data_IF_856103878244
#
_entry.id   IF_856103878244
#
_cell.length_a   1.000
_cell.length_b   1.000
_cell.length_c   1.000
_cell.angle_alpha   90.00
_cell.angle_beta   90.00
_cell.angle_gamma   90.00
#
_symmetry.space_group_name_H-M   'P 1'
#
loop_
_entity.id
_entity.type
_entity.pdbx_description
1 polymer ?
#
# COMPACT_ATOMS: atom_id res chain seq x y z
N UNK A 1 -27.32 -3.68 18.84
CA UNK A 1 -27.68 -2.47 19.13
C UNK A 1 -27.40 -1.32 17.88
N UNK A 2 -28.62 -0.85 17.71
CA UNK A 2 -28.44 0.58 16.78
C UNK A 2 -26.94 1.33 17.48
N UNK A 3 -26.25 1.51 16.63
CA UNK A 3 -24.75 3.15 16.92
C UNK A 3 -25.90 4.15 17.66
N UNK A 4 -25.27 4.97 18.42
CA UNK A 4 -25.85 6.19 18.96
C UNK A 4 -24.71 7.11 19.00
N UNK A 5 -24.66 8.53 19.15
CA UNK A 5 -23.75 9.18 20.14
C UNK A 5 -23.11 9.13 20.60
N UNK A 6 -23.52 8.40 22.11
CA UNK A 6 -23.34 7.84 23.26
C UNK A 6 -22.63 6.39 23.40
N UNK A 7 -23.04 6.05 22.24
CA UNK A 7 -22.36 4.50 21.86
C UNK A 7 -22.06 4.45 20.30
N UNK A 8 -21.19 4.85 19.62
CA UNK A 8 -20.75 4.90 18.48
C UNK A 8 -20.36 3.47 18.03
N UNK A 9 -20.49 3.13 17.04
CA UNK A 9 -19.88 1.84 16.02
C UNK A 9 -18.37 2.21 16.05
N UNK A 10 -18.07 1.32 16.42
CA UNK A 10 -15.98 1.23 16.66
C UNK A 10 -15.70 0.28 16.08
N UNK A 11 -15.25 0.95 14.65
CA UNK A 11 -14.53 0.70 13.74
C UNK A 11 -12.96 0.26 13.64
N UNK A 12 -12.51 -0.87 13.99
CA UNK A 12 -11.07 -1.02 14.25
C UNK A 12 -10.46 -1.71 12.96
N UNK A 13 -9.63 -1.10 12.61
CA UNK A 13 -8.27 -1.44 11.04
C UNK A 13 -7.21 -1.94 11.56
N UNK A 14 -6.62 -2.60 11.77
CA UNK A 14 -5.00 -3.36 12.10
C UNK A 14 -3.69 -3.27 10.83
N UNK A 15 -2.94 -2.90 10.78
CA UNK A 15 -1.99 -3.02 10.05
C UNK A 15 -0.94 -3.91 10.61
N UNK A 16 -0.27 -5.01 9.88
CA UNK A 16 0.72 -5.85 10.12
C UNK A 16 1.96 -5.28 10.28
N UNK A 17 2.73 -6.26 11.19
CA UNK A 17 4.38 -6.10 10.96
C UNK A 17 4.31 -6.56 9.43
N UNK A 18 5.74 -5.41 9.01
CA UNK A 18 6.49 -6.72 7.24
C UNK A 18 5.68 -5.37 6.40
N UNK A 19 5.57 -6.11 5.11
CA UNK A 19 5.45 -5.80 3.79
C UNK A 19 3.58 -5.74 3.44
N UNK A 20 3.52 -4.57 3.21
CA UNK A 20 1.77 -4.56 2.84
C UNK A 20 1.83 -4.01 1.55
N UNK A 21 0.87 -4.72 0.17
CA UNK A 21 0.18 -4.04 -1.07
C UNK A 21 0.05 -2.80 -0.76
N UNK A 22 0.56 -1.91 -1.00
CA UNK A 22 0.54 -0.31 -0.98
C UNK A 22 -0.05 0.02 0.36
N UNK A 23 1.02 0.07 0.55
CA UNK A 23 1.13 0.99 2.25
C UNK A 23 0.12 1.44 2.42
N UNK A 24 -0.37 2.34 1.72
CA UNK A 24 -1.49 3.28 2.68
C UNK A 24 -2.84 2.99 2.56
N UNK A 25 -2.76 1.83 1.96
CA UNK A 25 -4.27 0.70 2.03
C UNK A 25 -5.01 0.90 3.59
N UNK A 26 -4.35 0.98 4.62
CA UNK A 26 -4.67 0.40 6.13
C UNK A 26 -5.16 2.05 6.00
N UNK A 27 -4.92 3.15 6.42
CA UNK A 27 -5.09 4.60 6.73
C UNK A 27 -6.40 4.97 5.73
N UNK A 28 -6.54 4.00 3.76
CA UNK A 28 -7.67 4.24 2.79
C UNK A 28 -8.66 3.80 3.44
N UNK A 29 -8.47 2.53 4.33
CA UNK A 29 -9.75 1.48 4.92
C UNK A 29 -10.49 2.31 6.05
N UNK A 30 -9.46 2.99 6.64
CA UNK A 30 -10.07 3.85 8.20
C UNK A 30 -10.72 4.71 7.55
N UNK A 31 -10.06 6.05 6.93
CA UNK A 31 -10.52 6.91 6.20
C UNK A 31 -12.16 6.64 5.69
N UNK A 32 -12.33 6.07 4.70
CA UNK A 32 -12.94 5.63 3.70
C UNK A 32 -14.38 5.43 4.24
N UNK A 33 -14.25 4.42 5.78
CA UNK A 33 -15.29 4.04 6.25
C UNK A 33 -15.71 4.73 7.32
N UNK A 34 -14.88 5.87 7.96
CA UNK A 34 -15.65 6.89 8.50
C UNK A 34 -16.36 7.72 7.83
N UNK A 35 -16.13 8.14 6.53
CA UNK A 35 -16.66 8.97 5.61
C UNK A 35 -17.90 8.37 5.18
N UNK A 36 -18.21 6.94 4.62
CA UNK A 36 -19.34 6.49 4.45
C UNK A 36 -20.24 6.45 5.73
N UNK A 37 -19.64 5.97 6.69
CA UNK A 37 -20.73 5.80 8.07
C UNK A 37 -21.03 7.33 8.58
N UNK A 38 -20.20 8.38 8.16
CA UNK A 38 -20.35 9.72 8.84
C UNK A 38 -21.97 9.97 7.39
N UNK A 39 -21.76 9.91 6.24
CA UNK A 39 -22.36 10.32 5.02
C UNK A 39 -24.12 9.27 5.44
N UNK A 40 -23.96 8.64 6.04
CA UNK A 40 -25.09 7.84 6.39
C UNK A 40 -25.66 7.66 7.66
N UNK A 41 -25.42 8.89 7.99
CA UNK A 41 -25.89 9.53 9.70
C UNK A 41 -25.31 8.33 10.32
N UNK A 42 -24.40 7.62 10.63
CA UNK A 42 -24.19 6.59 11.55
C UNK A 42 -23.07 7.06 12.76
N UNK A 43 -23.09 7.21 13.58
CA UNK A 43 -22.33 7.76 14.45
C UNK A 43 -21.22 6.23 14.86
N UNK A 44 -20.08 6.89 14.51
CA UNK A 44 -19.01 6.01 14.70
C UNK A 44 -17.43 6.56 15.21
N UNK A 45 -16.94 5.44 15.70
CA UNK A 45 -14.89 5.63 16.49
C UNK A 45 -14.64 4.90 15.52
N UNK A 46 -13.74 5.56 14.99
CA UNK A 46 -12.56 4.63 13.92
C UNK A 46 -11.22 4.69 14.16
N UNK A 47 -10.39 3.80 14.03
CA UNK A 47 -9.38 3.71 15.36
C UNK A 47 -8.11 2.90 13.81
N UNK A 48 -7.23 3.28 13.42
CA UNK A 48 -5.98 2.62 12.76
C UNK A 48 -5.39 2.25 13.59
N UNK A 49 -5.06 1.13 13.96
CA UNK A 49 -3.62 0.68 14.93
C UNK A 49 -2.77 -0.36 13.62
N UNK A 50 -1.33 0.14 14.49
CA UNK A 50 -0.12 -0.33 13.48
C UNK A 50 1.27 -0.68 14.50
N UNK A 51 2.05 -1.09 13.89
CA UNK A 51 3.50 -1.62 14.75
C UNK A 51 4.01 -0.14 14.80
N UNK A 52 3.78 0.87 13.52
CA UNK A 52 5.00 1.78 13.24
C UNK A 52 4.56 2.98 14.54
N UNK A 53 4.98 4.44 14.79
CA UNK A 53 4.33 5.50 15.52
C UNK A 53 3.91 6.29 14.28
N UNK A 54 3.84 6.17 12.79
CA UNK A 54 3.28 6.60 11.70
C UNK A 54 2.52 6.60 11.13
N UNK A 55 1.46 7.20 10.30
CA UNK A 55 0.11 6.31 10.12
C UNK A 55 0.48 6.02 8.74
N UNK A 56 1.85 6.36 7.82
CA UNK A 56 1.75 6.07 6.05
C UNK A 56 3.71 5.39 6.01
N UNK A 57 4.19 6.40 7.17
CA UNK A 57 5.77 6.16 7.19
C UNK A 57 6.68 7.38 7.37
N UNK A 58 8.03 6.98 7.56
CA UNK A 58 9.12 7.84 7.40
C UNK A 58 10.10 7.80 5.80
N UNK A 59 11.19 8.81 6.18
CA UNK A 59 11.66 9.54 4.87
C UNK A 59 11.21 9.96 4.15
N UNK A 60 11.49 9.36 2.58
CA UNK A 60 10.56 9.30 1.35
C UNK A 60 9.31 9.80 1.45
N UNK A 61 8.23 9.23 2.70
CA UNK A 61 6.83 9.33 2.96
C UNK A 61 6.71 10.63 3.66
N UNK A 62 7.61 10.89 5.00
CA UNK A 62 7.60 11.71 5.96
C UNK A 62 5.98 12.86 5.59
N UNK A 63 6.64 13.63 4.22
CA UNK A 63 5.71 15.03 4.05
C UNK A 63 4.29 14.14 4.19
N UNK A 64 3.93 13.20 4.02
CA UNK A 64 2.87 12.61 2.99
C UNK A 64 2.13 12.02 4.31
N UNK A 65 2.86 11.03 5.29
CA UNK A 65 2.61 10.98 6.49
C UNK A 65 1.91 12.25 7.50
N UNK A 66 2.55 13.39 7.80
CA UNK A 66 2.14 14.67 8.33
C UNK A 66 1.05 15.35 7.85
N UNK A 67 0.64 15.41 6.57
CA UNK A 67 -0.39 15.62 5.97
C UNK A 67 -1.99 14.93 6.10
N UNK A 68 -0.94 13.46 6.30
CA UNK A 68 -2.37 12.10 6.38
C UNK A 68 -3.03 12.30 8.18
N UNK A 69 -1.63 12.90 8.84
CA UNK A 69 -1.63 12.47 10.07
C UNK A 69 -2.50 13.96 10.67
N UNK A 70 -3.03 15.26 10.23
CA UNK A 70 -3.45 16.16 10.13
C UNK A 70 -4.90 15.59 9.95
N UNK A 71 -5.25 15.05 8.38
CA UNK A 71 -6.67 14.62 8.36
C UNK A 71 -6.82 13.61 8.97
N UNK A 72 -6.56 12.78 9.31
CA UNK A 72 -7.06 12.08 10.70
C UNK A 72 -7.15 12.50 11.74
N UNK A 73 -6.67 13.98 12.48
CA UNK A 73 -7.10 14.47 13.22
C UNK A 73 -7.97 15.59 13.42
N UNK A 74 -8.46 15.99 11.73
CA UNK A 74 -9.52 16.73 11.14
C UNK A 74 -10.68 15.74 11.47
N UNK A 75 -10.55 14.46 11.33
CA UNK A 75 -11.64 13.56 10.72
C UNK A 75 -12.21 13.25 12.19
N UNK A 76 -11.10 12.96 13.19
CA UNK A 76 -11.43 12.48 14.27
C UNK A 76 -11.26 10.61 14.30
N UNK A 77 -10.50 10.78 13.10
CA UNK A 77 -10.15 9.08 13.28
C UNK A 77 -8.65 8.76 14.16
N UNK A 78 -8.90 7.94 14.65
CA UNK A 78 -7.48 7.57 15.96
C UNK A 78 -6.55 6.21 15.08
N UNK A 79 -4.99 7.25 15.34
CA UNK A 79 -4.39 6.17 14.73
C UNK A 79 -3.52 5.81 16.59
N UNK A 80 -3.42 4.45 16.26
CA UNK A 80 -2.39 3.90 17.58
C UNK A 80 -1.16 2.95 17.00
N UNK A 81 -0.17 3.45 17.31
CA UNK A 81 1.24 3.45 16.94
C UNK A 81 2.07 2.60 17.71
N UNK A 82 2.47 1.57 18.23
CA UNK A 82 3.04 0.79 18.44
C UNK A 82 2.10 -0.70 19.15
N UNK A 83 1.14 -0.66 18.16
CA UNK A 83 0.16 -1.48 18.10
C UNK A 83 1.05 -3.16 17.35
N UNK A 84 1.46 -3.88 17.82
CA UNK A 84 1.60 -5.60 17.18
C UNK A 84 0.56 -6.29 17.36
N UNK A 85 -0.51 -6.90 16.54
CA UNK A 85 -1.34 -7.48 16.87
C UNK A 85 -1.01 -8.78 17.39
N UNK A 86 -1.66 -9.80 18.41
CA UNK A 86 -0.97 -10.82 18.94
C UNK A 86 -2.11 -11.92 18.50
N UNK A 87 -3.47 -11.19 19.32
CA UNK A 87 -4.56 -11.90 18.75
C UNK A 87 -5.91 -11.49 18.95
N UNK A 88 -7.22 -11.75 18.46
CA UNK A 88 -8.73 -11.17 18.02
C UNK A 88 -9.58 -12.09 19.41
N UNK A 89 -9.91 -11.63 19.64
CA UNK A 89 -10.77 -12.70 20.53
C UNK A 89 -12.03 -11.73 21.17
N UNK A 90 -13.36 -11.93 21.29
CA UNK A 90 -14.64 -11.68 21.97
C UNK A 90 -14.48 -9.89 22.03
N UNK A 91 -14.69 -10.07 20.57
CA UNK A 91 -14.66 -8.48 19.83
C UNK A 91 -13.71 -7.80 20.52
N UNK A 92 -12.50 -7.77 20.58
CA UNK A 92 -11.09 -7.47 21.01
C UNK A 92 -10.08 -7.63 20.44
N UNK A 93 -9.11 -7.21 19.80
CA UNK A 93 -7.81 -7.12 19.11
C UNK A 93 -6.75 -6.73 20.13
N UNK A 94 -6.16 -7.65 20.60
CA UNK A 94 -4.72 -7.33 21.68
C UNK A 94 -4.08 -7.61 21.14
N UNK A 95 -2.96 -6.74 21.54
CA UNK A 95 -1.16 -6.52 21.20
C UNK A 95 -0.38 -7.66 22.16
N UNK A 96 0.57 -7.40 21.48
CA UNK A 96 1.86 -8.38 21.96
C UNK A 96 2.15 -8.09 23.33
N UNK A 97 2.04 -6.39 23.48
CA UNK A 97 2.60 -6.13 25.06
C UNK A 97 1.12 -6.27 25.80
N UNK A 98 0.06 -6.56 25.27
CA UNK A 98 -1.51 -6.92 26.39
C UNK A 98 -1.82 -5.48 26.37
N UNK A 99 -2.11 -4.38 25.58
CA UNK A 99 -2.99 -3.70 24.97
C UNK A 99 -4.63 -4.14 24.37
N UNK A 100 -5.14 -3.57 24.67
CA UNK A 100 -6.65 -4.23 24.36
C UNK A 100 -7.75 -2.79 23.43
N UNK A 101 -8.00 -2.80 21.94
CA UNK A 101 -9.05 -2.74 21.54
C UNK A 101 -10.26 -3.00 21.26
N UNK A 102 -11.36 -2.60 21.61
CA UNK A 102 -12.65 -3.33 21.66
C UNK A 102 -13.47 -2.84 19.96
N UNK A 103 -13.94 -3.72 19.37
CA UNK A 103 -14.68 -3.53 18.26
C UNK A 103 -15.88 -4.18 18.05
N UNK A 104 -16.54 -3.14 17.18
CA UNK A 104 -18.06 -3.50 16.74
C UNK A 104 -17.76 -4.36 15.51
N UNK A 105 -17.24 -3.58 14.28
CA UNK A 105 -16.48 -3.91 12.98
C UNK A 105 -14.95 -4.19 12.90
N UNK A 106 -14.14 -5.14 12.40
CA UNK A 106 -12.82 -5.41 12.45
C UNK A 106 -12.80 -5.59 10.96
N UNK A 107 -11.23 -4.56 10.16
CA UNK A 107 -11.38 -4.65 9.28
C UNK A 107 -9.50 -4.85 9.13
N UNK A 108 -8.93 -6.15 9.61
CA UNK A 108 -7.52 -6.38 9.35
C UNK A 108 -7.09 -6.31 7.44
N UNK A 109 -6.07 -5.78 7.94
CA UNK A 109 -4.99 -5.97 6.72
C UNK A 109 -3.47 -6.84 7.28
N UNK A 110 -3.77 -8.19 6.50
CA UNK A 110 -3.00 -9.41 6.40
C UNK A 110 -1.94 -8.55 6.28
N UNK A 111 -0.52 -9.40 6.90
CA UNK A 111 0.62 -9.31 6.33
C UNK A 111 1.20 -10.45 4.89
N UNK A 112 1.49 -9.09 4.18
CA UNK A 112 2.01 -9.84 2.41
C UNK A 112 3.21 -10.76 2.56
N UNK A 113 2.90 -12.15 1.83
CA UNK A 113 3.99 -12.56 1.53
C UNK A 113 4.38 -13.41 0.40
N UNK A 114 4.96 -13.51 -0.30
CA UNK A 114 5.27 -14.25 -1.48
C UNK A 114 4.35 -15.96 -1.61
N UNK A 115 4.18 -15.95 -2.89
CA UNK A 115 3.72 -16.98 -2.78
C UNK A 115 4.43 -18.61 -2.67
N UNK A 116 3.71 -19.42 -1.73
CA UNK A 116 4.24 -20.34 -1.55
C UNK A 116 5.57 -21.45 -2.38
N UNK A 117 4.97 -21.38 -3.88
CA UNK A 117 5.81 -22.03 -4.89
C UNK A 117 7.07 -20.99 -5.00
N UNK A 118 7.24 -19.83 -4.64
CA UNK A 118 8.73 -19.35 -4.51
C UNK A 118 8.80 -19.04 -3.37
N UNK A 119 8.51 -19.60 -2.41
CA UNK A 119 9.08 -19.31 -1.00
C UNK A 119 9.68 -20.67 -0.17
N UNK A 120 8.80 -21.78 -0.55
CA UNK A 120 9.40 -23.68 -0.25
C UNK A 120 10.20 -23.67 -1.26
N UNK A 121 11.68 -23.65 -0.23
CA UNK A 121 12.73 -23.99 -1.02
C UNK A 121 13.86 -23.96 -2.36
N UNK A 122 12.89 -22.80 -2.68
CA UNK A 122 13.31 -22.46 -3.87
C UNK A 122 14.13 -21.45 -3.87
N UNK A 123 15.66 -21.49 -4.89
CA UNK A 123 16.85 -20.43 -4.64
C UNK A 123 16.69 -19.08 -5.94
N UNK A 124 14.98 -18.65 -5.72
CA UNK A 124 14.91 -17.60 -6.25
C UNK A 124 15.04 -16.28 -5.34
N UNK A 125 14.29 -17.14 -4.26
CA UNK A 125 14.44 -16.45 -2.66
C UNK A 125 15.18 -16.50 -2.06
N UNK A 126 16.26 -17.01 -2.10
CA UNK A 126 17.18 -17.59 -1.23
C UNK A 126 18.42 -16.63 -0.91
N UNK A 127 18.20 -15.36 -1.67
CA UNK A 127 18.65 -14.24 -1.53
C UNK A 127 18.34 -12.93 -1.10
N UNK A 128 17.04 -13.34 -0.42
CA UNK A 128 16.32 -12.09 0.43
C UNK A 128 15.63 -12.71 1.68
N UNK A 129 15.97 -11.57 2.54
CA UNK A 129 15.61 -12.03 3.85
C UNK A 129 14.43 -12.03 4.08
N UNK A 130 13.43 -11.20 3.61
CA UNK A 130 11.98 -11.30 3.16
C UNK A 130 11.36 -12.68 2.66
N UNK A 131 12.04 -13.48 2.06
CA UNK A 131 11.68 -14.68 1.71
C UNK A 131 10.99 -13.73 0.15
N UNK A 132 11.17 -13.34 -0.57
CA UNK A 132 10.76 -12.69 -1.81
C UNK A 132 12.15 -13.18 -2.85
N UNK A 133 11.46 -12.54 -4.12
CA UNK A 133 12.30 -12.88 -5.23
C UNK A 133 13.64 -11.88 -5.14
N UNK A 134 14.29 -12.32 -4.95
CA UNK A 134 16.08 -11.22 -4.92
C UNK A 134 15.98 -10.52 -6.03
N UNK A 135 15.99 -9.55 -6.34
CA UNK A 135 16.22 -8.69 -7.88
C UNK A 135 17.35 -7.60 -7.44
N UNK A 136 18.23 -7.23 -8.23
CA UNK A 136 18.43 -6.04 -8.70
C UNK A 136 17.26 -4.99 -8.58
N UNK A 137 17.18 -3.83 -7.90
CA UNK A 137 15.89 -3.23 -7.80
C UNK A 137 16.21 -1.76 -8.90
N UNK A 138 17.27 -2.01 -9.47
CA UNK A 138 16.84 -0.85 -11.19
C UNK A 138 16.52 -1.86 -12.34
N UNK A 139 17.24 -3.17 -12.23
CA UNK A 139 16.99 -3.77 -13.71
C UNK A 139 15.78 -4.99 -13.87
N UNK A 140 15.69 -4.69 -12.05
CA UNK A 140 14.33 -6.01 -12.06
C UNK A 140 14.88 -7.83 -12.49
N UNK A 141 16.49 -7.98 -12.78
CA UNK A 141 17.43 -9.08 -12.94
C UNK A 141 17.18 -9.75 -11.81
N UNK A 142 17.43 -11.01 -11.34
CA UNK A 142 17.62 -11.97 -10.32
C UNK A 142 18.98 -11.68 -9.90
N UNK A 143 19.46 -11.35 -9.18
CA UNK A 143 20.87 -11.46 -8.12
C UNK A 143 21.73 -12.39 -8.75
N UNK A 144 21.48 -13.33 -8.56
CA UNK A 144 22.11 -14.53 -9.08
C UNK A 144 21.69 -15.87 -9.62
N UNK A 145 20.66 -15.89 -9.88
CA UNK A 145 19.84 -16.84 -11.26
C UNK A 145 20.41 -15.99 -12.75
N UNK A 146 20.91 -16.43 -13.38
CA UNK A 146 21.19 -15.83 -15.30
C UNK A 146 19.58 -16.04 -15.66
N UNK A 147 18.89 -15.30 -16.30
CA UNK A 147 17.73 -15.25 -17.34
C UNK A 147 16.58 -15.68 -16.75
N UNK A 148 16.58 -15.11 -15.21
CA UNK A 148 15.28 -14.96 -14.11
C UNK A 148 15.25 -13.78 -14.02
N UNK A 149 13.87 -13.19 -14.10
CA UNK A 149 13.54 -11.62 -13.89
C UNK A 149 11.94 -11.96 -13.44
N UNK A 150 12.01 -10.60 -12.11
CA UNK A 150 10.60 -10.51 -11.19
C UNK A 150 10.33 -9.23 -11.28
N UNK A 151 9.11 -8.92 -11.25
CA UNK A 151 8.53 -7.37 -10.40
C UNK A 151 7.39 -7.60 -9.58
N UNK A 152 7.10 -6.21 -9.86
CA UNK A 152 5.81 -6.39 -8.43
C UNK A 152 6.00 -7.03 -6.94
N UNK A 153 5.03 -7.15 -6.44
CA UNK A 153 4.43 -7.88 -4.98
C UNK A 153 5.35 -9.02 -4.97
N UNK A 154 6.44 -10.16 -5.55
CA UNK A 154 6.70 -10.76 -5.35
C UNK A 154 8.37 -10.78 -5.04
N UNK A 155 8.66 -9.47 -5.25
CA UNK A 155 10.16 -8.98 -5.15
C UNK A 155 10.40 -7.92 -4.07
N UNK A 156 11.54 -8.55 -3.48
CA UNK A 156 12.44 -7.49 -2.61
C UNK A 156 13.03 -6.48 -3.20
N UNK A 157 12.17 -5.95 -4.11
CA UNK A 157 12.68 -4.53 -4.80
C UNK A 157 12.40 -3.07 -3.83
N UNK A 158 13.05 -2.34 -2.62
CA UNK A 158 13.33 -1.61 -2.08
C UNK A 158 12.24 -0.33 -2.07
N UNK A 159 11.20 -0.13 -2.69
CA UNK A 159 9.66 0.12 -2.92
C UNK A 159 8.67 -0.32 -2.54
N UNK A 160 7.40 1.07 -2.59
CA UNK A 160 6.07 -0.16 -2.12
C UNK A 160 5.23 -0.74 -3.30
N UNK A 161 5.01 -2.03 -2.72
CA UNK A 161 4.58 -3.01 -3.48
C UNK A 161 3.01 -2.56 -3.65
N UNK A 162 2.91 -1.70 -5.03
CA UNK A 162 2.25 -0.79 -5.90
C UNK A 162 1.72 -1.32 -7.54
N UNK A 163 0.51 -1.13 -7.85
CA UNK A 163 0.24 -1.55 -9.48
C UNK A 163 1.28 -0.39 -9.95
N UNK A 164 1.37 0.97 -9.34
CA UNK A 164 2.14 1.68 -10.50
C UNK A 164 3.63 1.56 -9.74
N UNK A 165 4.35 1.28 -9.15
CA UNK A 165 5.27 0.57 -9.17
C UNK A 165 5.54 -0.35 -10.32
N UNK A 166 4.85 -1.56 -9.95
CA UNK A 166 4.98 -2.98 -11.25
C UNK A 166 4.78 -2.81 -12.42
N UNK A 167 3.95 -1.45 -13.04
CA UNK A 167 3.91 -0.97 -14.11
C UNK A 167 5.07 -0.35 -14.43
N UNK A 168 6.09 0.64 -14.01
CA UNK A 168 7.27 1.06 -14.24
C UNK A 168 8.48 0.20 -14.20
N UNK A 169 8.39 -0.88 -13.20
CA UNK A 169 9.23 -1.97 -13.08
C UNK A 169 8.71 -3.06 -14.37
N UNK A 170 8.03 -3.03 -14.88
CA UNK A 170 7.84 -3.74 -16.35
C UNK A 170 8.00 -3.54 -17.50
N UNK A 171 8.22 -1.63 -17.94
CA UNK A 171 8.73 -1.37 -18.79
C UNK A 171 10.63 -1.35 -18.57
N UNK A 172 11.02 -1.53 -17.76
CA UNK A 172 12.53 -1.87 -17.34
C UNK A 172 12.81 -3.37 -17.30
N UNK A 173 11.96 -4.13 -17.11
CA UNK A 173 12.47 -5.75 -17.07
C UNK A 173 12.33 -5.83 -18.65
N UNK A 174 10.84 -5.45 -19.35
CA UNK A 174 10.83 -5.95 -20.83
C UNK A 174 12.04 -5.57 -21.72
N UNK A 175 12.34 -4.38 -21.35
CA UNK A 175 14.01 -3.73 -22.14
C UNK A 175 15.08 -4.13 -21.81
N UNK A 176 15.16 -4.96 -20.62
CA UNK A 176 16.37 -5.66 -20.61
C UNK A 176 16.27 -7.60 -20.83
N UNK A 177 15.16 -7.83 -21.25
CA UNK A 177 14.65 -9.33 -20.99
C UNK A 177 14.54 -9.07 -22.96
N UNK A 178 14.37 -8.32 -23.47
CA UNK A 178 14.81 -7.79 -24.68
C UNK A 178 16.05 -7.62 -25.43
N UNK A 179 16.53 -6.95 -24.72
CA UNK A 179 18.51 -6.93 -25.06
C UNK A 179 18.87 -8.20 -24.32
N UNK A 180 18.54 -8.69 -23.69
CA UNK A 180 19.42 -10.15 -23.56
C UNK A 180 18.84 -11.47 -24.85
N UNK A 181 17.75 -11.19 -24.73
CA UNK A 181 17.08 -12.03 -26.17
C UNK A 181 17.60 -12.03 -26.97
N UNK A 182 18.11 -11.03 -27.67
CA UNK A 182 18.67 -10.30 -28.89
C UNK A 182 19.78 -9.76 -28.90
N UNK A 183 21.03 -9.84 -27.56
CA UNK A 183 22.29 -10.50 -27.41
C UNK A 183 22.52 -8.48 -28.08
N UNK A 184 21.50 -7.52 -27.86
CA UNK A 184 21.89 -6.04 -27.18
C UNK A 184 22.95 -5.17 -26.42
N UNK A 185 23.65 -4.89 -26.15
CA UNK A 185 24.09 -4.05 -25.23
C UNK A 185 23.41 -2.81 -24.92
N UNK A 186 21.75 -3.07 -24.08
CA UNK A 186 21.43 -1.99 -23.55
C UNK A 186 20.96 -2.37 -22.31
N UNK A 187 20.53 -1.56 -21.32
CA UNK A 187 20.09 -1.81 -19.85
C UNK A 187 19.05 -0.97 -19.72
N UNK A 188 18.02 -1.05 -19.48
CA UNK A 188 16.80 0.20 -18.86
C UNK A 188 17.03 -0.09 -17.52
N UNK A 189 17.12 0.94 -17.01
CA UNK A 189 16.72 1.01 -15.69
C UNK A 189 15.14 1.79 -14.94
N UNK A 190 14.67 1.16 -13.77
CA UNK A 190 13.50 2.01 -12.98
C UNK A 190 13.72 2.31 -11.68
N UNK A 191 13.67 3.66 -11.65
CA UNK A 191 14.31 4.26 -10.65
C UNK A 191 13.54 4.26 -9.19
N UNK A 192 12.73 3.48 -8.58
CA UNK A 192 12.59 3.24 -7.68
C UNK A 192 10.57 3.93 -7.80
N UNK A 193 10.16 4.66 -8.67
CA UNK A 193 9.14 5.22 -8.26
C UNK A 193 7.48 4.08 -8.21
N UNK A 194 6.82 4.69 -6.83
CA UNK A 194 5.98 4.05 -6.34
C UNK A 194 5.01 4.93 -6.43
N UNK A 195 3.59 4.93 -6.71
CA UNK A 195 2.64 5.52 -6.58
C UNK A 195 1.24 5.14 -5.35
N UNK A 196 0.69 5.89 -4.49
CA UNK A 196 -0.41 5.23 -4.08
C UNK A 196 -1.25 6.77 -3.57
N UNK A 197 -2.21 6.79 -4.02
CA UNK A 197 -3.08 8.07 -3.90
C UNK A 197 -3.97 7.41 -2.72
N UNK A 198 -3.76 8.35 -1.39
CA UNK A 198 -4.25 7.65 -0.24
C UNK A 198 -5.49 8.82 -0.30
N UNK A 199 -6.54 7.90 -0.56
CA UNK A 199 -8.03 8.59 -0.58
C UNK A 199 -8.68 8.72 1.09
N UNK A 200 -9.14 10.29 1.35
CA UNK A 200 -9.24 10.82 2.38
C UNK A 200 -10.72 10.38 2.64
N UNK A 201 -11.12 10.74 1.79
CA UNK A 201 -13.00 10.82 1.65
C UNK A 201 -13.36 10.76 0.16
N UNK A 202 -14.77 10.37 -0.33
CA UNK A 202 -15.08 9.86 -1.49
C UNK A 202 -14.44 11.42 -2.52
N UNK A 203 -14.36 10.96 -3.67
CA UNK A 203 -13.81 12.49 -4.56
C UNK A 203 -12.79 12.96 -4.25
N UNK A 204 -11.70 12.79 -2.81
CA UNK A 204 -10.22 13.28 -2.06
C UNK A 204 -9.42 12.19 -2.29
N UNK A 205 -7.79 13.01 -1.93
CA UNK A 205 -6.99 11.98 -1.88
C UNK A 205 -5.97 13.10 -1.90
N UNK A 206 -4.92 12.16 -1.39
CA UNK A 206 -3.20 12.71 -1.02
C UNK A 206 -2.90 12.34 -1.93
N UNK A 207 -2.11 12.81 -2.95
CA UNK A 207 -1.17 12.13 -3.96
C UNK A 207 -0.19 11.64 -3.68
N UNK A 208 0.49 10.75 -2.92
CA UNK A 208 1.39 10.51 -2.44
C UNK A 208 2.53 9.57 -3.35
N UNK A 209 3.63 10.04 -3.88
CA UNK A 209 4.31 9.52 -4.73
C UNK A 209 5.77 9.69 -4.61
N UNK A 210 6.91 8.77 -4.68
CA UNK A 210 8.10 8.80 -4.46
C UNK A 210 8.97 7.60 -5.26
N UNK A 211 10.09 7.84 -5.37
CA UNK A 211 11.28 7.13 -5.99
C UNK A 211 12.37 6.77 -4.90
N UNK A 212 13.34 6.50 -5.56
CA UNK A 212 15.08 6.01 -4.73
C UNK A 212 15.52 7.62 -4.60
N UNK A 213 15.00 8.52 -5.15
CA UNK A 213 15.66 10.20 -4.14
C UNK A 213 14.45 10.96 -3.66
N UNK A 214 13.16 10.40 -3.39
CA UNK A 214 12.31 11.12 -2.52
C UNK A 214 11.14 11.04 -3.00
N UNK A 215 10.42 12.09 -2.54
CA UNK A 215 8.99 12.71 -2.84
C UNK A 215 8.94 13.30 -3.96
N UNK A 216 8.00 12.57 -5.30
CA UNK A 216 7.81 13.46 -6.54
C UNK A 216 6.55 14.19 -6.40
N UNK A 217 5.64 14.13 -5.63
CA UNK A 217 4.08 15.06 -5.54
C UNK A 217 4.07 16.31 -4.18
N UNK A 218 3.66 16.80 -4.47
CA UNK A 218 3.24 18.44 -3.76
C UNK A 218 2.44 16.94 -1.92
N UNK A 219 2.59 17.24 -0.75
CA UNK A 219 1.51 16.52 -0.08
C UNK A 219 0.91 17.63 0.58
N UNK A 220 -0.37 17.48 -0.73
CA UNK A 220 -1.87 17.94 -0.39
C UNK A 220 -2.88 16.94 -0.67
N UNK A 221 -4.54 16.98 0.25
CA UNK A 221 -5.38 16.80 0.03
C UNK A 221 -6.15 17.73 -0.85
N UNK A 222 -6.57 16.79 -2.25
CA UNK A 222 -7.40 17.60 -3.21
C UNK A 222 -8.21 16.87 -3.81
N UNK A 223 -9.15 17.61 -4.23
CA UNK A 223 -10.64 17.38 -5.08
C UNK A 223 -10.22 17.07 -6.93
N UNK A 224 -9.07 17.66 -7.01
CA UNK A 224 -8.81 17.72 -8.39
C UNK A 224 -8.52 16.62 -8.88
N UNK A 225 -8.06 15.90 -8.11
CA UNK A 225 -7.77 14.63 -8.42
C UNK A 225 -8.28 13.13 -9.33
N UNK A 226 -8.73 13.27 -10.33
CA UNK A 226 -9.51 12.33 -11.39
C UNK A 226 -8.77 11.13 -10.71
N UNK A 227 -8.00 10.76 -10.30
CA UNK A 227 -7.18 9.65 -9.52
C UNK A 227 -7.89 8.88 -8.31
N UNK A 228 -8.55 10.11 -7.77
CA UNK A 228 -9.40 10.11 -6.58
C UNK A 228 -10.57 9.87 -6.87
N UNK A 229 -11.63 9.90 -7.78
CA UNK A 229 -12.49 10.15 -8.10
C UNK A 229 -13.23 8.27 -8.51
N UNK A 230 -13.25 7.75 -7.42
CA UNK A 230 -13.55 6.24 -7.45
C UNK A 230 -14.42 6.00 -8.77
N UNK A 231 -15.60 6.43 -9.14
CA UNK A 231 -16.32 6.18 -10.26
C UNK A 231 -15.59 6.51 -11.58
N UNK A 232 -14.53 7.38 -11.69
CA UNK A 232 -13.61 7.14 -12.87
C UNK A 232 -12.65 6.52 -12.74
N UNK A 233 -11.73 5.94 -11.69
CA UNK A 233 -10.93 5.14 -12.07
C UNK A 233 -11.67 3.54 -12.42
N UNK A 234 -12.55 2.53 -12.38
CA UNK A 234 -13.42 2.03 -13.24
C UNK A 234 -13.44 2.46 -14.78
N UNK A 235 -14.04 3.44 -15.13
CA UNK A 235 -14.28 3.67 -16.01
C UNK A 235 -13.34 4.05 -17.21
N UNK A 236 -12.58 4.98 -16.49
CA UNK A 236 -11.60 5.80 -17.69
C UNK A 236 -10.29 4.60 -17.37
N UNK A 237 -9.73 4.64 -16.05
CA UNK A 237 -8.68 4.13 -15.58
C UNK A 237 -8.61 2.30 -16.59
N UNK A 238 -9.75 1.69 -16.50
CA UNK A 238 -10.02 0.19 -17.15
C UNK A 238 -9.73 0.68 -18.95
N UNK A 239 -10.25 1.63 -19.23
CA UNK A 239 -9.95 1.93 -20.83
C UNK A 239 -8.66 2.08 -20.99
N UNK A 240 -8.40 2.84 -20.28
CA UNK A 240 -6.72 3.89 -20.68
C UNK A 240 -5.77 2.46 -20.11
N UNK A 241 -5.76 1.97 -19.02
CA UNK A 241 -5.31 1.04 -18.56
C UNK A 241 -5.34 -0.33 -19.71
N UNK A 242 -6.43 -0.96 -20.04
CA UNK A 242 -6.63 -1.75 -20.34
C UNK A 242 -5.96 -2.09 -21.86
N UNK A 243 -6.42 -1.27 -22.82
CA UNK A 243 -6.26 -0.44 -23.88
C UNK A 243 -4.93 -0.05 -24.48
N UNK A 244 -4.43 0.90 -23.83
CA UNK A 244 -3.43 2.13 -23.65
C UNK A 244 -2.23 0.98 -23.17
N UNK A 245 -2.37 0.54 -22.09
CA UNK A 245 -0.98 0.17 -21.44
C UNK A 245 -0.90 -1.17 -21.62
N UNK A 246 -2.46 -2.33 -22.03
CA UNK A 246 -1.44 -3.49 -21.66
C UNK A 246 -1.88 -3.92 -23.40
N UNK A 247 -2.83 -3.46 -23.88
CA UNK A 247 -3.14 -3.75 -25.15
C UNK A 247 -1.98 -3.25 -26.38
N UNK A 248 -2.01 -1.78 -26.43
CA UNK A 248 -1.13 -1.27 -26.88
C UNK A 248 -1.66 -0.53 -27.93
N UNK A 249 -3.00 -0.42 -28.01
CA UNK A 249 -4.38 0.14 -29.20
C UNK A 249 -5.26 1.41 -28.82
#
# INVERSE_FOLDING_TARGET
PTPTAERPLRVVVTEPEGSVSCSGAPAKAALLAEDYLTAHDVPCAVTLAGPDDHVFGTGKKARYDEELADVFDTRGVTYEGGFVVDGVADQRVESEDGQTIEYDLYLPVSPQRCPAVLTDESPLTAASDEGYVAVDPETMRHRTADRVYALGDCTDAPTSKTAAAARKQAAALADNLTADVTGRAYESRYDGFAACPLLTEEGKAILAGYDYDGAKFPAVESRVSWLADVEAIPRLYWQVWLRGYLLGV
#
